data_IF_786882089682
#
_entry.id   IF_786882089682
#
_cell.length_a   1.000
_cell.length_b   1.000
_cell.length_c   1.000
_cell.angle_alpha   90.00
_cell.angle_beta   90.00
_cell.angle_gamma   90.00
#
_symmetry.space_group_name_H-M   'P 1'
#
loop_
_entity.id
_entity.type
_entity.pdbx_description
1 polymer ?
#
# COMPACT_ATOMS: atom_id res chain seq x y z
N UNK A 1 -4.13 -14.79 0.61
CA UNK A 1 -5.70 -14.46 0.40
C UNK A 1 -5.43 -14.41 1.95
N UNK A 2 -6.14 -13.06 2.37
CA UNK A 2 -6.70 -12.67 3.69
C UNK A 2 -7.79 -13.30 3.60
N UNK A 3 -8.30 -14.83 4.19
CA UNK A 3 -9.53 -15.09 4.48
C UNK A 3 -10.48 -13.81 5.73
N UNK A 4 -11.17 -13.40 4.89
CA UNK A 4 -12.03 -12.15 5.83
C UNK A 4 -12.39 -12.99 7.06
N UNK A 5 -11.91 -12.91 7.75
CA UNK A 5 -12.29 -13.00 9.76
C UNK A 5 -13.49 -12.19 9.54
N UNK A 6 -14.69 -12.76 10.27
CA UNK A 6 -15.73 -12.00 11.11
C UNK A 6 -15.28 -10.70 12.15
N UNK A 7 -15.79 -9.82 12.15
CA UNK A 7 -15.60 -8.89 13.01
C UNK A 7 -16.22 -7.79 13.31
N UNK A 8 -17.15 -8.22 14.50
CA UNK A 8 -17.95 -6.92 15.12
C UNK A 8 -17.50 -5.66 15.03
N UNK A 9 -16.55 -5.18 14.62
CA UNK A 9 -16.24 -3.63 14.23
C UNK A 9 -16.77 -3.34 12.87
N UNK A 10 -16.59 -4.61 11.95
CA UNK A 10 -17.46 -4.08 10.35
C UNK A 10 -18.82 -4.96 10.09
N UNK A 11 -19.17 -5.46 11.18
CA UNK A 11 -20.36 -5.80 11.04
C UNK A 11 -21.50 -4.56 11.72
N UNK A 12 -20.36 -3.40 12.57
CA UNK A 12 -21.32 -2.09 12.52
C UNK A 12 -21.07 -0.99 11.61
N UNK A 13 -20.75 -1.56 10.69
CA UNK A 13 -21.07 -0.81 8.75
C UNK A 13 -20.16 0.49 9.10
N UNK A 14 -19.68 1.47 10.18
CA UNK A 14 -18.78 2.20 10.24
C UNK A 14 -17.66 1.79 9.35
N UNK A 15 -17.42 0.98 8.95
CA UNK A 15 -15.91 0.89 7.78
C UNK A 15 -16.57 1.08 6.48
N UNK A 16 -18.19 0.42 6.13
CA UNK A 16 -18.77 0.94 5.15
C UNK A 16 -19.34 1.60 4.88
N UNK A 17 -19.79 2.40 5.49
CA UNK A 17 -20.07 4.26 5.84
C UNK A 17 -18.66 5.00 5.14
N UNK A 18 -17.52 5.07 5.61
CA UNK A 18 -16.22 5.16 5.45
C UNK A 18 -16.22 5.05 4.31
N UNK A 19 -15.78 3.96 3.74
CA UNK A 19 -15.57 3.15 2.30
C UNK A 19 -16.93 4.00 1.67
N UNK A 20 -17.78 4.44 1.43
CA UNK A 20 -19.13 4.71 0.66
C UNK A 20 -18.70 5.98 0.43
N UNK A 21 -18.16 7.26 1.65
CA UNK A 21 -18.08 8.45 1.56
C UNK A 21 -16.95 8.95 0.66
N UNK A 22 -15.55 7.51 1.10
CA UNK A 22 -14.64 7.96 0.45
C UNK A 22 -14.58 7.71 -1.06
N UNK A 23 -15.41 6.71 -1.54
CA UNK A 23 -15.93 6.29 -3.06
C UNK A 23 -16.50 8.06 -3.80
N UNK A 24 -17.36 8.19 -2.74
CA UNK A 24 -18.22 9.37 -3.38
C UNK A 24 -17.25 10.48 -3.64
N UNK A 25 -15.97 10.69 -2.66
CA UNK A 25 -15.03 11.95 -3.05
C UNK A 25 -13.91 11.70 -3.35
N UNK A 26 -13.38 10.52 -3.78
CA UNK A 26 -12.36 10.16 -4.35
C UNK A 26 -10.93 10.63 -3.83
N UNK A 27 -11.22 10.84 -2.38
CA UNK A 27 -9.84 10.96 -1.06
C UNK A 27 -10.00 9.52 -0.16
N UNK A 28 -9.09 8.71 0.30
CA UNK A 28 -8.93 7.90 1.16
C UNK A 28 -9.52 8.42 2.53
N UNK A 29 -10.38 8.22 3.07
CA UNK A 29 -10.55 8.85 4.39
C UNK A 29 -9.87 7.82 5.86
N UNK A 30 -9.66 6.42 5.01
CA UNK A 30 -9.05 5.73 6.14
C UNK A 30 -7.88 5.30 6.03
N UNK A 31 -6.63 4.85 6.75
CA UNK A 31 -5.45 4.79 7.17
C UNK A 31 -5.01 3.71 6.56
N UNK A 32 -5.52 2.49 6.47
CA UNK A 32 -5.42 1.71 4.95
C UNK A 32 -5.55 1.91 3.95
N UNK A 33 -6.74 2.55 3.45
CA UNK A 33 -6.97 3.31 2.26
C UNK A 33 -5.94 4.08 1.80
N UNK A 34 -5.39 4.98 2.45
CA UNK A 34 -3.73 6.05 2.00
C UNK A 34 -2.68 4.94 2.00
N UNK A 35 -2.75 3.76 2.95
CA UNK A 35 -1.59 2.95 3.13
C UNK A 35 -1.66 2.08 1.55
N UNK A 36 -3.00 1.82 1.07
CA UNK A 36 -2.94 0.78 -0.43
C UNK A 36 -2.65 2.03 -1.50
N UNK A 37 -2.74 3.33 -1.41
CA UNK A 37 -2.89 4.37 -2.57
C UNK A 37 -1.26 4.67 -2.58
N UNK A 38 -1.00 4.88 -1.19
CA UNK A 38 0.82 4.77 -0.90
C UNK A 38 1.25 3.52 -1.66
N UNK A 39 1.10 2.84 -1.14
CA UNK A 39 1.76 1.55 -1.57
C UNK A 39 1.57 1.31 -2.80
N UNK A 40 0.58 1.70 -3.76
CA UNK A 40 0.55 1.08 -4.98
C UNK A 40 1.26 1.98 -6.06
N UNK A 41 1.60 3.14 -5.79
CA UNK A 41 2.60 4.20 -5.70
C UNK A 41 3.91 3.65 -5.61
N UNK A 42 4.27 3.25 -4.58
CA UNK A 42 5.67 2.75 -4.40
C UNK A 42 5.94 1.54 -5.05
N UNK A 43 4.82 0.72 -5.11
CA UNK A 43 5.19 -0.62 -5.58
C UNK A 43 4.79 -0.40 -6.68
N UNK A 44 3.89 -0.15 -7.25
CA UNK A 44 3.52 -0.37 -9.23
C UNK A 44 4.30 1.23 -9.62
N UNK A 45 4.29 2.10 -8.99
CA UNK A 45 4.64 3.67 -9.91
C UNK A 45 6.17 3.31 -10.44
N UNK A 46 7.02 3.60 -10.88
CA UNK A 46 8.31 4.17 -11.19
C UNK A 46 9.29 4.14 -10.47
N UNK A 47 8.92 4.95 -9.36
CA UNK A 47 9.62 5.24 -8.06
C UNK A 47 10.24 3.80 -7.40
N UNK A 48 9.29 2.51 -7.31
CA UNK A 48 9.58 1.40 -6.06
C UNK A 48 10.15 0.06 -7.53
N UNK A 49 10.08 0.69 -8.96
CA UNK A 49 10.78 0.01 -9.68
C UNK A 49 12.24 0.29 -9.45
N UNK A 50 12.80 1.68 -9.94
CA UNK A 50 13.83 2.48 -10.09
C UNK A 50 14.41 1.40 -8.58
N UNK A 51 14.04 1.74 -7.32
CA UNK A 51 14.62 1.16 -6.22
C UNK A 51 14.97 -0.26 -5.93
N UNK A 52 14.04 -1.01 -6.71
CA UNK A 52 14.52 -2.56 -6.79
C UNK A 52 15.19 -2.72 -7.72
N UNK A 53 15.68 -1.58 -8.32
CA UNK A 53 16.74 -2.36 -9.72
C UNK A 53 18.18 -1.65 -8.86
N UNK A 54 18.30 -0.23 -8.00
CA UNK A 54 19.43 0.27 -8.14
C UNK A 54 19.77 -0.26 -7.10
N UNK A 55 18.87 -1.02 -5.48
CA UNK A 55 19.61 -1.93 -4.80
C UNK A 55 20.82 -2.98 -5.03
N UNK A 56 20.26 -4.08 -5.46
CA UNK A 56 20.77 -5.14 -6.17
C UNK A 56 22.01 -4.60 -6.70
N UNK A 57 22.36 -3.66 -7.69
CA UNK A 57 23.41 -3.32 -8.17
C UNK A 57 24.41 -2.45 -7.00
N UNK A 58 23.70 -2.00 -6.51
CA UNK A 58 25.20 -0.63 -5.51
C UNK A 58 25.33 -2.17 -4.79
N UNK A 59 24.58 -2.93 -4.10
CA UNK A 59 25.28 -4.14 -3.64
C UNK A 59 25.85 -4.88 -4.33
N UNK A 60 26.13 -5.14 -5.18
CA UNK A 60 27.25 -6.03 -6.38
C UNK A 60 28.69 -5.15 -6.26
N UNK A 61 28.26 -3.51 -6.42
CA UNK A 61 29.53 -3.12 -6.61
C UNK A 61 30.12 -3.00 -4.98
N UNK A 62 29.43 -2.66 -4.05
CA UNK A 62 29.85 -2.45 -2.58
C UNK A 62 30.81 -3.87 -2.43
N UNK A 63 29.87 -5.50 -2.52
CA UNK A 63 30.65 -6.29 -3.05
C UNK A 63 32.22 -6.69 -3.79
N UNK A 64 32.23 -5.86 -4.96
CA UNK A 64 33.01 -6.18 -5.38
C UNK A 64 34.33 -5.08 -5.28
N UNK A 65 34.31 -4.30 -4.44
CA UNK A 65 35.11 -2.84 -4.07
C UNK A 65 35.86 -3.45 -2.80
N UNK A 66 35.29 -4.49 -2.22
CA UNK A 66 35.77 -4.66 -0.80
C UNK A 66 36.34 -5.91 -0.83
#
# INVERSE_FOLDING_TARGET
MNKGGFSWKKLSGYSAAKSNVSRKIEIPLTKSGRNQKVGKIVTKGCLGMLIALTLPILFILIILLY
#
